data_IF_632134797414
#
_entry.id   IF_632134797414
#
_cell.length_a   1.000
_cell.length_b   1.000
_cell.length_c   1.000
_cell.angle_alpha   90.00
_cell.angle_beta   90.00
_cell.angle_gamma   90.00
#
_symmetry.space_group_name_H-M   'P 1'
#
loop_
_entity.id
_entity.type
_entity.pdbx_description
1 polymer ?
#
# COMPACT_ATOMS: atom_id res chain seq x y z
N UNK A 1 4.96 -6.23 -2.37
CA UNK A 1 4.47 -7.50 -2.20
C UNK A 1 2.68 -8.10 -2.72
N UNK A 2 1.97 -7.34 -1.96
CA UNK A 2 0.65 -7.19 -2.07
C UNK A 2 0.08 -7.01 -3.74
N UNK A 3 0.80 -5.54 -4.20
CA UNK A 3 0.57 -5.50 -5.48
C UNK A 3 0.76 -6.27 -6.28
N UNK A 4 2.00 -7.48 -6.19
CA UNK A 4 2.38 -8.08 -7.23
C UNK A 4 1.52 -9.09 -7.42
N UNK A 5 1.49 -9.97 -6.07
CA UNK A 5 0.46 -10.94 -5.90
C UNK A 5 -1.07 -10.32 -6.59
N UNK A 6 -1.48 -9.14 -6.93
CA UNK A 6 -3.00 -8.48 -7.58
C UNK A 6 -2.91 -8.50 -8.73
N UNK A 7 -1.47 -8.09 -9.40
CA UNK A 7 -0.99 -8.13 -10.57
C UNK A 7 -1.04 -10.09 -11.17
N UNK A 8 -0.36 -10.96 -10.42
CA UNK A 8 -0.35 -11.82 -10.58
C UNK A 8 -1.67 -12.46 -10.71
N UNK A 9 -2.75 -12.43 -9.93
CA UNK A 9 -4.23 -12.30 -9.55
C UNK A 9 -4.88 -12.10 -11.11
N UNK A 10 -4.54 -11.07 -11.66
CA UNK A 10 -5.25 -10.54 -12.82
C UNK A 10 -4.83 -11.32 -14.22
N UNK A 11 -3.31 -12.11 -14.12
CA UNK A 11 -3.35 -12.67 -15.37
C UNK A 11 -3.39 -13.90 -14.91
N UNK A 12 -4.74 -14.60 -13.86
CA UNK A 12 -4.76 -15.74 -13.91
C UNK A 12 -6.25 -15.34 -13.21
N UNK A 13 -6.81 -14.95 -13.53
CA UNK A 13 -8.40 -14.29 -13.50
C UNK A 13 -9.20 -15.17 -14.86
N UNK A 14 -10.30 -15.99 -14.54
CA UNK A 14 -10.86 -16.22 -15.53
C UNK A 14 -12.13 -15.84 -15.38
N UNK A 15 -12.74 -14.61 -15.80
CA UNK A 15 -13.89 -13.24 -15.43
C UNK A 15 -14.96 -14.20 -15.94
N UNK A 16 -14.99 -14.87 -17.00
CA UNK A 16 -16.39 -16.27 -17.36
C UNK A 16 -16.68 -17.20 -16.52
N UNK A 17 -15.67 -17.85 -16.02
CA UNK A 17 -15.51 -18.32 -14.39
C UNK A 17 -15.53 -18.23 -13.16
N UNK A 18 -15.16 -16.52 -13.22
CA UNK A 18 -15.00 -16.34 -12.00
C UNK A 18 -14.60 -17.33 -11.20
N UNK A 19 -12.71 -17.23 -11.62
CA UNK A 19 -11.79 -18.04 -10.81
C UNK A 19 -10.92 -17.33 -11.26
N UNK A 20 -9.57 -17.86 -9.98
CA UNK A 20 -8.27 -17.57 -10.76
C UNK A 20 -7.92 -19.39 -10.55
N UNK A 21 -7.14 -19.30 -11.82
CA UNK A 21 -6.39 -20.72 -12.36
C UNK A 21 -5.06 -21.45 -12.16
N UNK A 22 -4.41 -21.87 -11.59
CA UNK A 22 -2.76 -22.14 -11.73
C UNK A 22 -2.40 -22.96 -12.90
N UNK A 23 -1.53 -22.62 -13.28
CA UNK A 23 -0.79 -23.69 -13.90
C UNK A 23 -0.10 -24.61 -13.44
N UNK A 24 0.35 -24.32 -11.92
CA UNK A 24 1.51 -24.98 -10.90
C UNK A 24 0.82 -26.42 -10.74
N UNK A 25 -0.04 -26.75 -10.50
CA UNK A 25 -0.77 -27.59 -9.92
C UNK A 25 -1.07 -28.71 -10.68
N UNK A 26 -0.01 -29.11 -11.12
CA UNK A 26 -0.39 -30.66 -12.25
C UNK A 26 -1.42 -31.71 -11.83
N UNK A 27 -2.17 -31.95 -12.99
CA UNK A 27 -3.29 -33.23 -12.46
C UNK A 27 -4.70 -33.09 -11.61
N UNK A 28 -4.52 -31.73 -11.22
CA UNK A 28 -6.04 -31.16 -10.73
C UNK A 28 -6.17 -29.50 -11.43
N UNK A 29 -7.54 -29.46 -11.71
CA UNK A 29 -7.60 -27.80 -11.96
C UNK A 29 -8.09 -27.45 -11.00
N UNK A 30 -6.90 -27.15 -9.97
CA UNK A 30 -6.98 -26.01 -8.64
C UNK A 30 -7.58 -24.96 -9.06
N UNK A 31 -8.41 -24.21 -8.81
CA UNK A 31 -9.11 -22.84 -8.83
C UNK A 31 -9.45 -22.40 -7.75
N UNK A 32 -9.67 -21.17 -7.90
CA UNK A 32 -10.07 -20.44 -6.51
C UNK A 32 -11.33 -19.34 -7.29
N UNK A 33 -12.59 -19.76 -6.61
CA UNK A 33 -13.47 -18.91 -6.76
C UNK A 33 -13.26 -17.80 -6.28
N UNK A 34 -14.07 -16.43 -7.10
CA UNK A 34 -14.33 -14.89 -6.64
C UNK A 34 -15.23 -14.71 -5.25
N UNK A 35 -15.71 -15.55 -5.36
CA UNK A 35 -16.59 -15.92 -3.96
C UNK A 35 -15.91 -16.50 -2.80
N UNK A 36 -15.02 -16.74 -2.75
CA UNK A 36 -14.10 -16.49 -1.98
C UNK A 36 -13.78 -15.48 -0.57
N UNK A 37 -14.18 -14.50 -1.17
CA UNK A 37 -14.49 -13.44 -0.88
C UNK A 37 -15.55 -12.97 0.44
N UNK A 38 -16.53 -13.92 -0.03
CA UNK A 38 -17.69 -13.79 1.20
C UNK A 38 -17.68 -14.38 2.33
N UNK A 39 -16.11 -15.05 2.41
CA UNK A 39 -16.05 -15.57 3.82
C UNK A 39 -14.92 -14.75 4.10
N UNK A 40 -14.10 -13.73 3.52
CA UNK A 40 -13.69 -12.83 4.89
C UNK A 40 -14.46 -11.84 5.47
N UNK A 41 -13.25 -10.89 5.42
CA UNK A 41 -13.66 -9.45 6.67
C UNK A 41 -15.24 -8.86 6.07
N UNK A 42 -16.15 -8.93 6.87
CA UNK A 42 -17.42 -8.49 6.19
C UNK A 42 -17.50 -7.03 5.85
N UNK A 43 -16.58 -6.17 7.01
CA UNK A 43 -16.26 -5.12 6.70
C UNK A 43 -15.39 -4.53 5.14
N UNK A 44 -14.75 -5.47 4.60
CA UNK A 44 -14.43 -4.67 3.77
C UNK A 44 -13.84 -5.75 2.51
N UNK A 45 -14.75 -6.83 2.71
CA UNK A 45 -14.88 -7.89 1.69
C UNK A 45 -15.49 -7.45 0.28
N UNK A 46 -16.51 -6.52 0.37
CA UNK A 46 -17.63 -6.50 -0.90
C UNK A 46 -16.87 -5.43 -1.71
N UNK A 47 -16.50 -4.15 -1.00
CA UNK A 47 -15.33 -3.18 -1.70
C UNK A 47 -13.94 -4.14 -2.26
N UNK A 48 -13.48 -4.58 -1.73
CA UNK A 48 -12.12 -5.29 -1.82
C UNK A 48 -12.09 -6.28 -3.29
N UNK A 49 -13.55 -7.41 -3.28
CA UNK A 49 -14.03 -7.64 -4.42
C UNK A 49 -14.34 -6.73 -5.66
N UNK A 50 -14.80 -5.48 -5.20
CA UNK A 50 -15.25 -4.37 -6.31
C UNK A 50 -13.97 -4.37 -6.87
N UNK A 51 -13.13 -3.51 -6.12
CA UNK A 51 -12.07 -2.63 -6.42
C UNK A 51 -10.61 -3.78 -7.16
N UNK A 52 -11.18 -5.25 -6.92
CA UNK A 52 -10.22 -6.27 -7.89
C UNK A 52 -10.64 -6.01 -9.09
N UNK A 53 -12.40 -6.14 -9.48
CA UNK A 53 -13.06 -6.44 -10.40
C UNK A 53 -12.80 -5.16 -11.56
N UNK A 54 -12.80 -3.73 -10.14
CA UNK A 54 -12.55 -2.78 -11.29
C UNK A 54 -11.23 -2.83 -11.78
N UNK A 55 -10.19 -3.00 -11.28
CA UNK A 55 -8.87 -2.90 -11.37
C UNK A 55 -8.32 -4.03 -12.24
N UNK A 56 -9.06 -5.24 -12.59
CA UNK A 56 -9.06 -6.11 -13.83
C UNK A 56 -9.74 -5.87 -15.11
N UNK A 57 -10.92 -4.87 -14.78
CA UNK A 57 -11.37 -4.12 -16.23
C UNK A 57 -10.82 -3.06 -16.74
N UNK A 58 -9.99 -2.39 -15.78
CA UNK A 58 -8.94 -0.89 -15.97
C UNK A 58 -7.57 -1.71 -16.94
N UNK A 59 -7.16 -2.50 -16.96
CA UNK A 59 -6.56 -3.60 -18.00
C UNK A 59 -7.19 -4.12 -19.31
N UNK A 60 -6.46 -3.49 -20.12
CA UNK A 60 -6.82 -3.84 -21.34
C UNK A 60 -6.54 -5.31 -21.97
N UNK A 61 -7.84 -6.45 -22.60
CA UNK A 61 -7.75 -7.79 -22.29
C UNK A 61 -6.30 -8.40 -22.87
N UNK A 62 -6.00 -7.33 -23.97
CA UNK A 62 -4.79 -7.93 -24.56
C UNK A 62 -3.11 -8.15 -23.85
N UNK A 63 -3.48 -7.14 -23.01
CA UNK A 63 -2.47 -6.58 -22.25
C UNK A 63 -2.27 -7.75 -20.87
N UNK A 64 -3.78 -7.67 -20.18
CA UNK A 64 -4.07 -9.07 -19.13
C UNK A 64 -3.34 -10.41 -19.39
N UNK A 65 -3.78 -10.86 -20.64
CA UNK A 65 -3.41 -11.97 -21.47
C UNK A 65 -1.65 -12.02 -21.94
N UNK A 66 -0.87 -11.36 -21.96
CA UNK A 66 0.42 -11.02 -22.30
C UNK A 66 1.59 -11.50 -20.93
N UNK A 67 1.67 -12.49 -20.74
CA UNK A 67 2.24 -13.00 -19.57
C UNK A 67 3.80 -11.72 -19.64
N UNK A 68 4.26 -11.42 -20.38
CA UNK A 68 5.85 -10.54 -20.49
C UNK A 68 5.49 -9.37 -20.28
N UNK A 69 4.32 -8.59 -20.98
CA UNK A 69 3.30 -7.50 -20.48
C UNK A 69 3.15 -7.29 -19.21
N UNK A 70 2.75 -8.56 -18.32
CA UNK A 70 2.66 -8.49 -17.02
C UNK A 70 3.68 -8.38 -15.94
N UNK A 71 4.98 -9.48 -16.84
CA UNK A 71 5.76 -9.31 -16.03
C UNK A 71 6.76 -7.84 -16.10
N UNK A 72 6.29 -7.27 -16.80
CA UNK A 72 7.33 -5.72 -16.89
C UNK A 72 6.26 -4.44 -16.03
N UNK A 73 5.10 -4.79 -16.17
CA UNK A 73 4.60 -3.75 -15.29
C UNK A 73 4.70 -4.26 -13.75
N UNK A 74 4.45 -5.67 -13.34
CA UNK A 74 5.39 -6.56 -12.14
C UNK A 74 6.56 -5.43 -11.90
N UNK A 75 8.03 -5.37 -12.52
CA UNK A 75 8.83 -4.89 -12.36
C UNK A 75 8.66 -3.16 -12.33
N UNK A 76 7.77 -2.59 -13.08
CA UNK A 76 7.47 -1.24 -12.67
C UNK A 76 7.10 -1.03 -11.55
N UNK A 77 6.00 -1.63 -11.00
CA UNK A 77 5.44 -1.44 -9.65
C UNK A 77 6.40 -2.12 -8.34
N UNK A 78 7.45 -3.16 -8.69
CA UNK A 78 8.46 -3.35 -7.64
C UNK A 78 9.31 -1.88 -7.86
N UNK A 79 9.83 -1.38 -8.68
CA UNK A 79 11.05 -0.75 -8.19
C UNK A 79 10.26 0.91 -8.68
N UNK A 80 9.04 1.10 -7.51
CA UNK A 80 8.35 2.41 -8.06
C UNK A 80 9.24 2.79 -6.89
N UNK A 81 9.59 4.19 -7.30
CA UNK A 81 10.30 5.34 -6.41
C UNK A 81 9.56 6.00 -5.03
N UNK A 82 8.32 5.99 -5.12
CA UNK A 82 7.63 6.78 -3.98
C UNK A 82 7.56 5.56 -2.87
N UNK A 83 8.04 4.61 -2.84
CA UNK A 83 7.65 3.84 -1.75
C UNK A 83 8.31 4.80 -0.10
N UNK A 84 7.40 4.69 0.79
CA UNK A 84 7.43 5.71 2.38
C UNK A 84 8.89 4.56 2.71
N UNK A 85 9.18 3.40 2.40
CA UNK A 85 10.69 2.87 3.28
C UNK A 85 12.06 3.11 2.28
N UNK A 86 11.89 3.81 1.19
CA UNK A 86 13.01 3.80 0.34
C UNK A 86 13.43 5.04 0.59
N UNK A 87 14.71 5.35 2.09
CA UNK A 87 15.23 6.32 2.54
C UNK A 87 16.52 6.79 2.10
N UNK A 88 17.63 5.28 1.56
CA UNK A 88 18.73 5.55 1.34
C UNK A 88 18.75 6.25 -0.52
N UNK A 89 19.65 7.06 -0.45
CA UNK A 89 19.50 8.30 -1.82
C UNK A 89 20.47 7.14 -3.04
N UNK A 90 20.98 6.53 -2.78
CA UNK A 90 21.45 5.46 -4.04
C UNK A 90 20.42 4.34 -4.24
N UNK A 91 19.78 4.14 -3.46
CA UNK A 91 18.99 3.47 -3.49
C UNK A 91 17.60 3.83 -4.48
N UNK A 92 17.46 5.26 -3.93
CA UNK A 92 16.31 6.14 -4.63
C UNK A 92 16.52 6.09 -6.52
N UNK A 93 18.03 6.21 -6.86
CA UNK A 93 18.70 6.72 -7.97
C UNK A 93 18.28 5.44 -8.84
N UNK A 94 18.67 4.40 -8.03
CA UNK A 94 18.59 2.94 -8.48
C UNK A 94 17.49 2.68 -9.00
N UNK A 95 16.15 2.45 -8.44
CA UNK A 95 15.03 2.32 -8.17
C UNK A 95 14.43 2.95 -9.61
N UNK A 96 14.61 4.55 -9.09
CA UNK A 96 14.21 5.73 -10.43
C UNK A 96 14.84 5.18 -11.83
N UNK A 97 16.00 4.48 -11.61
CA UNK A 97 16.81 4.35 -12.94
C UNK A 97 15.93 3.15 -13.99
N UNK A 98 15.33 1.82 -13.10
CA UNK A 98 15.13 0.88 -13.26
C UNK A 98 13.51 0.78 -13.81
N UNK A 99 12.77 2.04 -12.79
CA UNK A 99 11.32 2.59 -12.99
C UNK A 99 11.52 2.92 -14.56
N UNK A 100 12.23 3.87 -15.11
CA UNK A 100 12.14 4.33 -16.37
C UNK A 100 12.66 3.27 -17.23
N UNK A 101 13.67 2.50 -16.89
CA UNK A 101 13.90 1.33 -18.19
C UNK A 101 13.36 0.27 -18.23
N UNK A 102 12.08 0.25 -17.38
CA UNK A 102 11.02 -0.94 -17.32
C UNK A 102 9.79 -0.26 -18.30
N UNK A 103 9.89 0.96 -17.88
CA UNK A 103 8.79 1.59 -18.52
C UNK A 103 8.78 1.74 -20.22
N UNK A 104 9.74 2.16 -20.62
CA UNK A 104 10.38 2.37 -21.60
C UNK A 104 10.33 1.17 -22.25
N UNK A 105 10.88 -0.23 -21.78
CA UNK A 105 11.03 -1.37 -22.23
C UNK A 105 9.50 -2.05 -22.32
N UNK A 106 8.65 -1.43 -21.68
CA UNK A 106 6.90 -2.26 -21.37
C UNK A 106 6.36 -1.51 -22.62
N UNK A 107 6.96 0.40 -23.54
CA UNK A 107 6.24 0.86 -24.23
C UNK A 107 6.47 0.67 -25.36
N UNK A 108 8.14 0.16 -25.50
CA UNK A 108 8.58 -0.81 -26.75
C UNK A 108 7.78 -1.53 -26.75
N UNK A 109 8.00 -2.68 -26.18
CA UNK A 109 7.29 -3.80 -26.18
C UNK A 109 5.83 -3.52 -26.49
N UNK A 110 4.90 -3.18 -26.42
CA UNK A 110 3.50 -2.93 -26.78
C UNK A 110 3.74 -2.63 -28.30
N UNK A 111 4.66 -1.49 -28.72
CA UNK A 111 4.49 -0.84 -29.68
C UNK A 111 4.92 -2.13 -31.13
N UNK A 112 6.07 -3.14 -30.51
CA UNK A 112 6.41 -4.10 -31.33
C UNK A 112 5.40 -4.93 -31.52
N UNK A 113 4.13 -5.25 -30.85
CA UNK A 113 3.23 -6.29 -30.76
C UNK A 113 1.76 -5.40 -31.50
N UNK A 114 1.65 -4.51 -30.83
CA UNK A 114 0.52 -3.80 -31.70
C UNK A 114 0.15 -2.96 -32.45
N UNK A 115 2.19 -2.04 -32.57
CA UNK A 115 2.17 -0.62 -33.51
C UNK A 115 1.49 0.58 -32.95
N UNK A 116 0.84 1.03 -33.51
CA UNK A 116 -0.08 2.53 -33.72
C UNK A 116 -1.14 2.87 -32.27
N UNK A 117 -1.63 1.34 -31.74
CA UNK A 117 -2.92 1.22 -30.77
C UNK A 117 -1.72 0.76 -29.42
N UNK A 118 -0.58 0.85 -29.40
CA UNK A 118 0.33 0.37 -28.52
C UNK A 118 -0.13 1.78 -27.16
N UNK A 119 0.02 2.82 -27.79
CA UNK A 119 0.26 4.17 -27.09
C UNK A 119 -1.20 4.14 -26.25
N UNK A 120 -1.94 4.17 -27.05
CA UNK A 120 -3.47 3.65 -26.18
C UNK A 120 -3.68 2.91 -24.78
N UNK A 121 -2.83 2.00 -25.55
CA UNK A 121 -2.99 0.68 -24.35
C UNK A 121 -1.75 1.27 -23.45
N UNK A 122 -0.94 1.95 -23.58
CA UNK A 122 0.19 2.50 -22.56
C UNK A 122 -0.44 3.97 -21.88
N UNK A 123 -0.97 4.81 -22.27
CA UNK A 123 -1.38 5.55 -21.90
C UNK A 123 -2.42 5.62 -20.74
N UNK A 124 -3.14 3.96 -20.50
CA UNK A 124 -4.31 3.89 -19.54
C UNK A 124 -3.56 3.43 -18.74
N UNK A 125 -2.29 2.66 -18.64
CA UNK A 125 -1.87 2.58 -17.31
C UNK A 125 -1.50 3.06 -16.16
N UNK A 126 -1.21 4.32 -15.62
CA UNK A 126 -1.04 5.08 -14.82
C UNK A 126 -2.23 4.76 -14.00
N UNK A 127 -3.76 4.73 -14.74
CA UNK A 127 -4.63 5.29 -14.19
C UNK A 127 -4.81 3.52 -13.48
N UNK A 128 -4.81 2.43 -14.46
CA UNK A 128 -4.65 1.07 -13.90
C UNK A 128 -3.91 0.76 -12.64
N UNK A 129 -3.06 1.18 -12.89
CA UNK A 129 -1.92 1.03 -11.24
C UNK A 129 -2.48 1.88 -9.91
N UNK A 130 -2.79 3.20 -10.07
CA UNK A 130 -3.69 3.74 -9.15
C UNK A 130 -4.44 2.96 -8.83
N UNK A 131 -5.54 2.53 -9.41
CA UNK A 131 -6.55 1.52 -8.53
C UNK A 131 -5.61 0.10 -8.05
N UNK A 132 -4.90 -0.51 -8.69
CA UNK A 132 -4.11 -1.34 -7.80
C UNK A 132 -3.65 -0.92 -6.30
N UNK A 133 -2.88 0.45 -6.65
CA UNK A 133 -2.25 0.79 -5.24
C UNK A 133 -3.32 0.66 -4.46
N UNK A 134 -4.72 1.84 -4.77
CA UNK A 134 -5.68 1.73 -3.85
C UNK A 134 -6.44 0.71 -3.05
N UNK A 135 -6.55 -0.40 -4.51
CA UNK A 135 -7.24 -1.87 -4.13
C UNK A 135 -6.10 -2.27 -2.63
N UNK A 136 -4.70 -2.61 -2.83
CA UNK A 136 -3.50 -2.96 -1.76
C UNK A 136 -3.72 -2.09 -0.70
N UNK A 137 -3.80 -1.39 -0.95
CA UNK A 137 -3.73 -0.61 0.79
C UNK A 137 -5.50 -0.82 1.62
N UNK A 138 -6.14 -0.87 0.82
CA UNK A 138 -7.37 -1.64 1.31
C UNK A 138 -7.48 -2.91 2.01
N UNK A 139 -6.98 -3.93 1.55
CA UNK A 139 -6.85 -5.00 1.29
C UNK A 139 -6.43 -5.95 2.98
N UNK A 140 -5.25 -4.82 3.45
CA UNK A 140 -4.75 -5.28 4.19
C UNK A 140 -5.02 -6.48 5.85
N UNK A 141 -6.64 -5.43 5.94
CA UNK A 141 -7.58 -6.10 7.05
C UNK A 141 -8.39 -7.35 6.63
N UNK A 142 -8.34 -8.03 5.36
CA UNK A 142 -9.04 -8.54 4.94
C UNK A 142 -9.14 -10.05 5.71
N UNK A 143 -8.51 -10.62 5.94
CA UNK A 143 -8.61 -11.73 6.85
C UNK A 143 -8.59 -11.85 8.31
N UNK A 144 -9.18 -10.51 8.53
CA UNK A 144 -9.37 -10.28 10.38
C UNK A 144 -10.31 -11.23 10.84
N UNK A 145 -9.73 -11.96 11.22
CA UNK A 145 -10.98 -12.84 12.70
C UNK A 145 -11.68 -13.56 11.57
N UNK A 146 -10.69 -14.33 10.67
CA UNK A 146 -11.26 -14.83 9.41
C UNK A 146 -10.59 -16.29 9.27
N UNK A 147 -9.36 -16.36 9.83
CA UNK A 147 -8.65 -17.39 9.48
C UNK A 147 -8.10 -17.94 11.43
N UNK A 148 -7.64 -18.91 11.15
CA UNK A 148 -6.55 -19.88 12.21
C UNK A 148 -5.36 -19.31 12.43
N UNK A 149 -4.98 -18.63 13.37
CA UNK A 149 -3.62 -18.13 13.35
C UNK A 149 -2.99 -19.89 12.82
N UNK A 150 -2.98 -20.51 13.59
CA UNK A 150 -1.92 -22.11 13.78
C UNK A 150 -2.19 -22.76 12.06
N UNK A 151 -2.51 -22.81 11.55
CA UNK A 151 -3.39 -23.15 10.36
C UNK A 151 -2.56 -22.71 8.73
N UNK A 152 -2.38 -20.77 9.03
CA UNK A 152 -1.44 -20.04 8.24
C UNK A 152 -0.63 -19.72 8.32
N UNK A 153 0.34 -19.86 7.07
CA UNK A 153 1.34 -19.56 6.84
C UNK A 153 1.87 -18.62 7.22
N UNK A 154 3.32 -17.89 7.40
CA UNK A 154 3.98 -17.34 8.48
C UNK A 154 4.11 -15.64 7.62
N UNK A 155 4.78 -16.57 6.44
CA UNK A 155 4.81 -15.11 5.09
C UNK A 155 3.62 -14.06 4.83
N UNK A 156 2.52 -15.19 4.55
CA UNK A 156 1.01 -13.95 4.03
C UNK A 156 0.72 -13.22 5.60
N UNK A 157 0.91 -13.32 6.59
CA UNK A 157 0.68 -12.69 7.84
C UNK A 157 1.66 -11.46 8.27
N UNK A 158 2.63 -11.53 7.50
CA UNK A 158 3.45 -10.03 7.44
C UNK A 158 2.58 -8.72 6.69
N UNK A 159 1.73 -9.52 5.57
CA UNK A 159 0.90 -8.50 4.77
C UNK A 159 -0.15 -8.31 5.44
N UNK A 160 -0.98 -9.21 5.57
CA UNK A 160 -2.61 -9.28 6.18
C UNK A 160 -2.57 -9.80 7.56
N UNK A 161 -3.61 -8.69 8.37
CA UNK A 161 -3.55 -8.88 9.71
C UNK A 161 -4.81 -9.54 9.70
N UNK A 162 -4.50 -11.02 10.82
CA UNK A 162 -5.50 -11.56 10.82
C UNK A 162 -6.25 -11.91 12.05
N UNK A 163 -5.75 -10.58 13.30
CA UNK A 163 -6.40 -10.55 14.62
C UNK A 163 -6.33 -8.97 14.72
N UNK A 164 -7.78 -8.79 15.25
CA UNK A 164 -7.72 -7.32 15.72
C UNK A 164 -6.71 -6.96 17.08
N UNK A 165 -5.66 -6.30 16.83
CA UNK A 165 -4.97 -6.07 17.67
C UNK A 165 -5.38 -5.27 18.92
N UNK A 166 -5.70 -5.88 20.22
CA UNK A 166 -6.39 -4.98 21.30
C UNK A 166 -5.95 -3.99 21.36
N UNK A 167 -7.19 -2.49 21.39
CA UNK A 167 -6.46 -1.54 21.42
C UNK A 167 -5.88 -1.05 22.90
N UNK A 168 -4.56 -0.80 22.85
CA UNK A 168 -4.14 -0.74 24.01
C UNK A 168 -4.65 -0.12 24.81
N UNK A 169 -5.30 -0.13 25.75
CA UNK A 169 -5.82 0.46 26.93
C UNK A 169 -4.88 1.03 27.85
N UNK A 170 -4.81 2.07 26.96
CA UNK A 170 -3.84 3.68 27.73
C UNK A 170 -4.75 3.45 29.14
N UNK A 171 -3.73 2.95 30.11
CA UNK A 171 -4.31 2.68 31.59
C UNK A 171 -3.40 3.75 32.22
N UNK A 172 -4.63 5.23 31.72
CA UNK A 172 -4.20 6.39 32.79
C UNK A 172 -4.70 5.99 34.35
N UNK A 173 -3.79 5.64 35.13
CA UNK A 173 -3.85 5.46 36.35
C UNK A 173 -4.83 6.54 36.83
N UNK A 174 -5.32 5.95 38.27
CA UNK A 174 -6.29 6.05 38.85
C UNK A 174 -5.43 7.65 39.36
N UNK A 175 -6.03 8.78 39.28
CA UNK A 175 -5.79 9.87 40.33
C UNK A 175 -5.49 9.83 41.43
N UNK A 176 -4.52 9.32 42.53
CA UNK A 176 -4.29 9.17 43.67
C UNK A 176 -4.70 10.45 44.37
N UNK A 177 -5.18 10.83 45.38
CA UNK A 177 -5.29 11.73 46.07
C UNK A 177 -4.25 13.00 46.71
N UNK A 178 -4.35 14.06 46.70
CA UNK A 178 -3.59 15.10 46.59
C UNK A 178 -3.02 15.21 47.81
N UNK A 179 -1.63 15.30 48.10
CA UNK A 179 -0.97 15.61 49.55
C UNK A 179 -1.21 16.47 49.79
N UNK A 180 -1.20 16.66 51.35
CA UNK A 180 -1.58 18.19 52.22
C UNK A 180 -0.52 19.18 52.36
N UNK A 181 -0.70 20.37 52.18
CA UNK A 181 -0.73 21.72 52.32
C UNK A 181 0.54 21.48 53.51
N UNK A 182 1.66 22.12 53.19
CA UNK A 182 2.24 22.35 54.00
C UNK A 182 2.26 23.90 54.54
N UNK A 183 2.34 24.11 56.18
CA UNK A 183 1.84 25.33 56.90
C UNK A 183 3.78 25.72 56.59
N UNK A 184 3.33 27.28 55.95
CA UNK A 184 4.46 27.82 56.16
C UNK A 184 4.39 29.04 56.79
N UNK A 185 5.13 29.00 58.14
CA UNK A 185 5.59 30.58 59.08
C UNK A 185 6.90 31.09 58.77
N UNK A 186 6.67 32.53 58.38
CA UNK A 186 8.24 32.92 58.32
C UNK A 186 8.78 32.89 56.62
N UNK A 187 9.53 33.59 55.85
CA UNK A 187 10.06 34.73 56.37
C UNK A 187 10.08 35.83 55.08
N UNK A 188 9.84 36.89 55.26
CA UNK A 188 10.12 37.76 54.12
C UNK A 188 11.54 38.41 53.78
N UNK A 189 12.12 38.79 52.43
CA UNK A 189 12.26 39.38 51.68
C UNK A 189 13.09 39.15 50.98
N UNK A 190 13.04 40.31 49.54
CA UNK A 190 12.65 40.04 47.89
C UNK A 190 14.13 40.48 47.47
N UNK A 191 14.61 40.08 46.10
CA UNK A 191 15.26 40.92 45.12
C UNK A 191 14.93 40.60 43.05
N UNK A 192 14.86 41.27 43.02
CA UNK A 192 15.32 41.82 41.45
C UNK A 192 14.75 40.53 40.08
N UNK A 193 13.97 40.66 39.61
CA UNK A 193 13.67 40.48 38.42
C UNK A 193 14.45 41.49 37.03
N UNK A 194 14.75 41.03 36.60
CA UNK A 194 15.33 41.29 35.24
C UNK A 194 15.11 40.70 33.81
N UNK A 195 14.70 41.30 32.62
CA UNK A 195 13.93 40.44 31.62
C UNK A 195 14.89 40.44 30.23
N UNK A 196 14.19 38.86 29.81
CA UNK A 196 15.58 38.58 28.65
C UNK A 196 14.29 38.87 27.43
N UNK A 197 15.39 39.30 26.52
CA UNK A 197 14.81 39.82 25.23
C UNK A 197 14.20 39.46 24.02
N UNK A 198 13.24 39.56 23.42
CA UNK A 198 13.12 39.25 21.91
C UNK A 198 13.98 39.89 20.63
N UNK A 199 14.79 39.45 19.88
CA UNK A 199 15.10 40.03 18.39
C UNK A 199 13.87 40.00 17.43
N UNK A 200 13.95 40.93 17.02
CA UNK A 200 13.13 41.06 15.58
C UNK A 200 14.32 41.07 14.33
N UNK A 201 14.23 40.10 13.53
CA UNK A 201 14.59 40.03 12.44
C UNK A 201 13.94 39.53 11.28
N UNK A 202 13.46 40.84 10.34
CA UNK A 202 12.77 41.03 9.67
C UNK A 202 13.67 40.63 8.06
N UNK A 203 13.31 40.05 6.97
CA UNK A 203 13.56 39.34 5.92
C UNK A 203 14.13 40.93 4.34
N UNK A 204 15.32 41.12 3.92
CA UNK A 204 15.42 41.78 3.00
C UNK A 204 14.48 42.00 1.76
N UNK A 205 13.48 42.82 1.71
CA UNK A 205 12.73 42.91 0.40
C UNK A 205 13.48 42.82 -1.52
N UNK A 206 13.09 42.28 -2.24
CA UNK A 206 13.48 42.35 -3.35
C UNK A 206 13.34 43.83 -4.52
N UNK A 207 13.91 43.88 -4.96
CA UNK A 207 13.75 44.88 -6.11
C UNK A 207 14.84 45.11 -7.13
N UNK A 208 13.93 45.08 -8.43
CA UNK A 208 14.24 45.35 -9.88
C UNK A 208 15.66 45.08 -10.18
#
# INVERSE_FOLDING_TARGET
MVEMLTLRGVSRFNEAEKCWQTPVVSGQNATVSVDMFSKLNSAVRDQSKSDFLTFCHSLHPEVRKNELAIDLIVLIVLFCPNRPALNNPEDKITVQKHFKEYSSLLNRYLESIHGPRARELYETLPKSLELLRTHTANSATLFVNTVNPDETEALPKEFFKTSVEPATTSSSSSFGDPPPLPSANGDVTPHHSAPVTPTLTSPPSTSA
#
